data_IF_037573366984
#
_entry.id   IF_037573366984
#
_cell.length_a   1.000
_cell.length_b   1.000
_cell.length_c   1.000
_cell.angle_alpha   90.00
_cell.angle_beta   90.00
_cell.angle_gamma   90.00
#
_symmetry.space_group_name_H-M   'P 1'
#
loop_
_entity.id
_entity.type
_entity.pdbx_description
1 polymer ?
#
# COMPACT_ATOMS: atom_id res chain seq x y z
N UNK A 1 2.83 62.78 12.06
CA UNK A 1 2.57 62.08 10.73
C UNK A 1 2.99 60.59 10.88
N UNK A 2 1.99 59.46 10.97
CA UNK A 2 1.84 58.61 10.81
C UNK A 2 0.59 58.15 10.54
N UNK A 3 0.43 57.22 9.03
CA UNK A 3 0.96 55.44 9.20
C UNK A 3 1.45 55.15 7.84
N UNK A 4 2.41 54.61 7.61
CA UNK A 4 3.28 54.00 6.80
C UNK A 4 2.99 52.48 6.61
N UNK A 5 3.31 52.03 7.77
CA UNK A 5 3.59 50.50 8.66
C UNK A 5 3.12 49.06 8.58
N UNK A 6 1.62 49.49 8.05
CA UNK A 6 0.78 48.62 8.55
C UNK A 6 -0.04 47.73 7.14
N UNK A 7 0.35 48.40 6.25
CA UNK A 7 0.63 47.66 4.91
C UNK A 7 1.56 46.21 4.86
N UNK A 8 2.72 46.74 4.80
CA UNK A 8 4.08 45.42 4.38
C UNK A 8 4.04 43.98 4.86
N UNK A 9 3.11 44.15 6.68
CA UNK A 9 2.50 42.79 7.26
C UNK A 9 1.09 41.91 6.68
N UNK A 10 0.28 42.19 5.81
CA UNK A 10 -0.81 41.71 5.82
C UNK A 10 -0.36 40.87 4.36
N UNK A 11 0.82 41.22 3.64
CA UNK A 11 0.99 40.47 2.23
C UNK A 11 1.98 39.51 2.39
N UNK A 12 2.37 38.68 3.78
CA UNK A 12 3.55 37.81 3.88
C UNK A 12 2.29 36.55 4.61
N UNK A 13 1.15 37.21 5.17
CA UNK A 13 0.21 35.74 6.20
C UNK A 13 -0.27 35.17 4.51
N UNK A 14 -0.46 35.46 3.02
CA UNK A 14 -1.05 35.33 1.60
C UNK A 14 -0.31 33.98 1.34
N UNK A 15 0.91 34.33 1.87
CA UNK A 15 2.27 33.59 1.00
C UNK A 15 2.52 31.81 1.14
N UNK A 16 1.39 31.73 2.22
CA UNK A 16 1.54 30.00 2.80
C UNK A 16 0.07 29.01 2.41
N UNK A 17 -0.46 29.49 2.05
CA UNK A 17 -1.61 28.66 1.14
C UNK A 17 -0.99 27.57 0.27
N UNK A 18 -0.07 27.37 -0.08
CA UNK A 18 0.40 26.60 -1.32
C UNK A 18 1.43 25.21 -1.11
N UNK A 19 1.16 24.67 0.16
CA UNK A 19 1.13 23.54 0.37
C UNK A 19 0.78 22.92 -0.67
N UNK A 20 1.04 21.99 -1.56
CA UNK A 20 0.52 21.91 -3.14
C UNK A 20 -0.30 20.40 -2.41
N UNK A 21 -1.41 20.03 -2.69
CA UNK A 21 -2.65 19.35 -2.35
C UNK A 21 -1.98 17.78 -3.00
N UNK A 22 -1.03 17.60 -3.41
CA UNK A 22 -0.42 16.42 -4.08
C UNK A 22 1.10 16.07 -3.37
N UNK A 23 1.20 14.56 -2.75
CA UNK A 23 2.81 14.44 -2.39
C UNK A 23 3.43 13.38 -3.36
N UNK A 24 4.25 13.55 -4.08
CA UNK A 24 4.73 12.14 -4.06
C UNK A 24 5.95 11.54 -3.64
N UNK A 25 5.73 10.15 -3.39
CA UNK A 25 6.46 9.77 -2.28
C UNK A 25 7.49 8.42 -3.06
N UNK A 26 8.91 8.95 -3.72
CA UNK A 26 9.46 7.35 -4.01
C UNK A 26 9.84 6.50 -2.62
N UNK A 27 9.18 4.99 -3.44
CA UNK A 27 9.58 3.95 -2.28
C UNK A 27 10.91 2.67 -2.75
N UNK A 28 10.88 2.36 -2.34
CA UNK A 28 12.06 0.50 -2.90
C UNK A 28 10.99 0.19 -4.00
N UNK A 29 9.77 -0.28 -3.56
CA UNK A 29 8.47 -0.86 -4.39
C UNK A 29 8.11 0.05 -5.67
N UNK A 30 8.54 1.17 -5.30
CA UNK A 30 8.38 2.23 -6.69
C UNK A 30 7.78 3.93 -6.34
N UNK A 31 6.97 4.02 -6.76
CA UNK A 31 6.29 6.05 -6.66
C UNK A 31 5.33 5.86 -6.16
N UNK A 32 4.51 6.35 -4.80
CA UNK A 32 3.36 6.69 -4.64
C UNK A 32 3.19 8.35 -4.43
N UNK A 33 1.79 8.72 -5.15
CA UNK A 33 1.30 10.24 -5.45
C UNK A 33 0.04 10.28 -5.10
N UNK A 34 0.31 10.44 -3.90
CA UNK A 34 -1.17 11.43 -2.84
C UNK A 34 -1.38 12.35 -2.70
N UNK A 35 -2.79 12.61 -3.10
CA UNK A 35 -3.43 13.67 -3.01
C UNK A 35 -4.91 14.06 -2.29
N UNK A 36 -4.68 15.31 -1.64
CA UNK A 36 -5.33 15.61 -0.36
C UNK A 36 -6.73 16.56 -0.89
N UNK A 37 -7.52 16.51 0.36
CA UNK A 37 -8.93 17.56 0.05
C UNK A 37 -7.63 18.67 0.82
N UNK A 38 -8.83 19.66 0.69
CA UNK A 38 -8.35 20.66 1.67
C UNK A 38 -8.36 20.79 2.90
N UNK A 39 -9.21 19.73 3.23
CA UNK A 39 -8.86 19.77 4.87
C UNK A 39 -7.47 18.64 5.29
N UNK A 40 -6.85 18.51 4.24
CA UNK A 40 -5.31 17.80 5.01
C UNK A 40 -5.97 15.99 4.64
N UNK A 41 -7.35 15.64 4.59
CA UNK A 41 -7.44 14.23 4.36
C UNK A 41 -6.92 13.95 2.99
N UNK A 42 -6.77 12.63 3.09
CA UNK A 42 -6.44 11.51 1.77
C UNK A 42 -7.27 11.83 0.39
N UNK A 43 -7.59 12.36 -0.71
CA UNK A 43 -8.46 12.12 -1.58
C UNK A 43 -8.27 10.97 -2.68
N UNK A 44 -7.03 10.66 -3.01
CA UNK A 44 -6.66 9.88 -4.31
C UNK A 44 -4.96 9.42 -3.85
N UNK A 45 -4.81 8.52 -3.72
CA UNK A 45 -3.65 7.63 -4.13
C UNK A 45 -3.43 6.57 -4.91
N UNK A 46 -2.08 7.10 -5.56
CA UNK A 46 -1.95 6.35 -6.81
C UNK A 46 -0.51 5.99 -6.55
N UNK A 47 -0.20 4.08 -6.78
CA UNK A 47 0.82 3.57 -6.64
C UNK A 47 1.88 2.81 -7.79
N UNK A 48 2.75 3.33 -7.69
CA UNK A 48 3.13 2.58 -9.52
C UNK A 48 4.65 1.71 -9.13
N UNK A 49 4.66 0.73 -9.42
CA UNK A 49 5.91 0.13 -9.11
C UNK A 49 7.20 0.69 -9.85
N UNK A 50 8.04 0.07 -9.57
CA UNK A 50 9.80 0.86 -9.60
C UNK A 50 9.72 1.24 -11.27
N UNK A 51 9.38 0.11 -12.04
CA UNK A 51 9.53 -0.23 -13.22
C UNK A 51 8.39 0.77 -13.89
N UNK A 52 7.83 0.91 -13.43
CA UNK A 52 6.32 1.94 -13.92
C UNK A 52 5.21 1.03 -14.80
N UNK A 53 5.33 -0.71 -14.31
CA UNK A 53 5.35 -1.43 -15.41
C UNK A 53 3.46 -1.69 -14.73
N UNK A 54 3.11 -2.00 -13.39
CA UNK A 54 2.17 -2.29 -12.64
C UNK A 54 1.65 -1.14 -11.52
N UNK A 55 0.64 -0.87 -11.15
CA UNK A 55 -0.03 0.03 -10.16
C UNK A 55 -0.88 -0.19 -9.81
N UNK A 56 -1.58 0.87 -9.02
CA UNK A 56 -3.22 0.74 -8.72
C UNK A 56 -3.08 2.10 -7.55
N UNK A 57 -4.36 2.15 -8.15
CA UNK A 57 -4.95 3.87 -7.81
C UNK A 57 -6.62 3.61 -6.98
N UNK A 58 -6.37 4.82 -6.08
CA UNK A 58 -7.61 4.80 -5.03
C UNK A 58 -7.77 6.11 -5.25
N UNK A 59 -9.55 6.04 -4.96
CA UNK A 59 -9.99 7.52 -4.21
C UNK A 59 -10.87 7.11 -3.21
N UNK A 60 -11.34 8.37 -2.57
CA UNK A 60 -11.86 8.08 -1.03
C UNK A 60 -12.86 9.44 -0.92
N UNK A 61 -13.83 9.23 -0.03
CA UNK A 61 -14.79 10.72 0.29
C UNK A 61 -13.69 11.37 1.33
N UNK A 62 -15.12 12.10 2.21
CA UNK A 62 -14.22 13.13 2.61
C UNK A 62 -14.26 12.53 4.44
N UNK A 63 -14.97 11.49 4.15
CA UNK A 63 -14.80 10.58 5.53
C UNK A 63 -13.56 9.09 5.93
N UNK A 64 -12.93 8.89 4.65
CA UNK A 64 -11.94 7.92 3.64
C UNK A 64 -12.79 6.84 3.68
N UNK A 65 -13.91 7.04 3.50
CA UNK A 65 -14.76 5.95 2.63
C UNK A 65 -13.83 5.86 1.60
N UNK A 66 -13.55 4.89 0.82
CA UNK A 66 -13.33 4.14 -0.44
C UNK A 66 -14.27 4.04 -1.53
N UNK A 67 -14.30 4.48 -2.76
CA UNK A 67 -15.13 5.18 -4.02
C UNK A 67 -14.67 4.41 -5.55
N UNK A 68 -13.50 4.22 -4.99
CA UNK A 68 -12.68 3.49 -6.27
C UNK A 68 -11.36 3.12 -6.27
N UNK A 69 -11.13 1.90 -6.41
CA UNK A 69 -10.31 0.88 -6.37
C UNK A 69 -9.73 0.39 -7.83
N UNK A 70 -8.34 0.62 -8.65
CA UNK A 70 -8.64 0.29 -10.27
C UNK A 70 -6.98 -0.24 -10.52
N UNK A 71 -6.82 -1.59 -10.46
CA UNK A 71 -5.71 -2.06 -10.84
C UNK A 71 -5.05 -1.30 -12.22
N UNK A 72 -3.73 -0.87 -12.37
CA UNK A 72 -3.35 -0.07 -13.38
C UNK A 72 -1.78 -1.11 -14.12
N UNK A 73 -1.22 -0.87 -15.24
CA UNK A 73 -0.90 -1.49 -16.14
C UNK A 73 -0.15 -0.94 -17.18
N UNK A 74 1.25 -0.81 -17.23
CA UNK A 74 2.35 -0.20 -18.57
C UNK A 74 2.46 -2.00 -19.35
N UNK A 75 2.48 -3.33 -19.08
CA UNK A 75 3.23 -4.35 -19.60
C UNK A 75 2.07 -5.13 -20.00
N UNK A 76 2.44 -6.20 -21.28
CA UNK A 76 1.15 -7.20 -21.54
C UNK A 76 -0.29 -6.39 -21.65
N UNK A 77 -0.46 -5.18 -22.40
CA UNK A 77 -1.46 -4.57 -22.43
C UNK A 77 -1.35 -3.45 -21.84
N UNK A 78 -2.43 -2.28 -21.41
CA UNK A 78 -2.57 -1.15 -20.97
C UNK A 78 -3.43 -1.19 -20.06
N UNK A 79 -3.63 -0.88 -18.99
CA UNK A 79 -4.18 -0.57 -17.86
C UNK A 79 -4.22 0.94 -16.90
N UNK A 80 -4.83 1.52 -17.14
CA UNK A 80 -4.83 3.48 -16.67
C UNK A 80 -6.52 3.64 -15.95
N UNK A 81 -6.41 4.65 -14.85
CA UNK A 81 -6.98 5.35 -14.15
C UNK A 81 -6.68 6.88 -14.05
N UNK A 82 -7.53 8.03 -14.57
CA UNK A 82 -7.15 9.27 -14.44
C UNK A 82 -8.03 9.96 -13.64
N UNK A 83 -7.74 10.77 -13.04
CA UNK A 83 -8.86 11.25 -11.63
C UNK A 83 -8.75 13.24 -11.99
N UNK A 84 -9.88 13.34 -12.08
CA UNK A 84 -9.58 14.82 -12.41
C UNK A 84 -10.64 15.43 -10.97
N UNK A 85 -10.65 16.56 -10.01
CA UNK A 85 -10.67 17.30 -9.16
C UNK A 85 -11.47 18.43 -8.53
N UNK A 86 -12.56 18.46 -7.90
CA UNK A 86 -13.36 19.46 -6.99
C UNK A 86 -12.31 20.41 -6.39
N UNK A 87 -12.32 22.08 -6.55
CA UNK A 87 -11.46 22.86 -5.89
C UNK A 87 -10.80 22.56 -4.06
N UNK A 88 -11.96 21.89 -3.75
CA UNK A 88 -12.25 21.23 -2.41
C UNK A 88 -11.42 19.83 -2.28
N UNK A 89 -10.34 19.65 -3.25
CA UNK A 89 -9.96 18.32 -3.78
C UNK A 89 -10.74 16.97 -3.77
N UNK A 90 -11.88 16.80 -3.44
CA UNK A 90 -12.75 15.78 -3.84
C UNK A 90 -12.76 15.51 -5.17
N UNK A 91 -12.48 14.19 -5.78
CA UNK A 91 -12.58 13.59 -6.79
C UNK A 91 -14.01 14.32 -8.07
N UNK A 92 -13.69 15.03 -9.45
CA UNK A 92 -15.26 15.28 -9.71
C UNK A 92 -15.44 14.22 -11.07
N UNK A 93 -14.34 13.47 -11.52
CA UNK A 93 -14.60 12.65 -12.62
C UNK A 93 -13.25 11.59 -12.43
N UNK A 94 -13.45 9.98 -12.25
CA UNK A 94 -12.73 9.22 -12.97
C UNK A 94 -12.88 8.43 -13.92
N UNK A 95 -11.52 8.70 -14.93
CA UNK A 95 -11.60 7.78 -16.46
C UNK A 95 -11.15 6.86 -16.77
N UNK A 96 -11.12 5.59 -16.95
CA UNK A 96 -10.64 4.20 -16.64
C UNK A 96 -10.80 3.79 -18.10
N UNK A 97 -9.02 3.20 -18.65
CA UNK A 97 -9.36 2.29 -19.77
C UNK A 97 -8.38 1.73 -19.25
N UNK A 98 -8.63 0.13 -20.12
CA UNK A 98 -7.77 -1.07 -20.17
C UNK A 98 -7.93 -1.64 -21.44
N UNK A 99 -7.00 -2.57 -21.83
CA UNK A 99 -6.63 -3.05 -22.83
C UNK A 99 -6.09 -4.31 -22.68
N UNK A 100 -6.12 -5.10 -21.92
CA UNK A 100 -5.49 -6.27 -22.00
C UNK A 100 -4.60 -7.28 -23.31
N UNK A 101 -4.75 -7.12 -24.36
CA UNK A 101 -4.66 -7.74 -25.48
C UNK A 101 -3.80 -6.40 -26.05
N UNK A 102 -3.39 -5.86 -26.35
CA UNK A 102 -2.73 -4.28 -27.20
C UNK A 102 -4.13 -3.68 -27.61
N UNK A 103 -4.98 -3.41 -27.47
CA UNK A 103 -6.63 -2.80 -27.71
C UNK A 103 -7.33 -3.69 -28.84
N UNK A 104 -6.72 -5.21 -28.52
CA UNK A 104 -8.25 -5.70 -29.61
C UNK A 104 -9.17 -5.72 -28.50
N UNK A 105 -8.97 -6.64 -27.11
CA UNK A 105 -10.23 -5.97 -26.49
C UNK A 105 -9.99 -5.23 -25.31
N UNK A 106 -10.85 -3.92 -25.29
CA UNK A 106 -10.69 -2.65 -24.55
C UNK A 106 -11.81 -2.49 -23.82
N UNK A 107 -11.47 -1.49 -22.55
CA UNK A 107 -12.56 -1.12 -21.75
C UNK A 107 -12.66 0.46 -21.76
N UNK A 108 -12.93 0.92 -21.60
CA UNK A 108 -13.42 2.51 -21.07
C UNK A 108 -14.44 3.09 -20.35
N UNK A 109 -14.20 3.52 -19.09
CA UNK A 109 -15.43 3.82 -18.36
C UNK A 109 -15.12 5.48 -17.83
N UNK A 110 -16.18 6.13 -17.52
CA UNK A 110 -16.33 7.58 -17.00
C UNK A 110 -17.56 7.63 -15.85
N UNK A 111 -16.68 8.29 -14.37
CA UNK A 111 -17.42 7.79 -13.51
C UNK A 111 -17.01 9.34 -13.02
N UNK A 112 -18.93 10.43 -12.47
CA UNK A 112 -18.69 11.56 -12.50
C UNK A 112 -19.42 11.78 -10.93
N UNK A 113 -18.60 12.31 -10.37
CA UNK A 113 -18.84 12.61 -8.80
C UNK A 113 -19.48 14.10 -8.46
N UNK A 114 -20.07 14.31 -7.19
CA UNK A 114 -19.90 15.50 -6.70
C UNK A 114 -19.47 16.20 -5.77
N UNK A 115 -19.16 17.01 -5.22
CA UNK A 115 -18.41 17.34 -3.95
C UNK A 115 -18.22 16.88 -2.88
N UNK A 116 -18.95 15.82 -2.54
CA UNK A 116 -19.16 15.02 -1.38
C UNK A 116 -19.04 13.49 -1.55
N UNK A 117 -18.92 13.18 -2.61
CA UNK A 117 -18.33 11.45 -3.47
C UNK A 117 -19.40 10.69 -3.69
N UNK A 118 -20.80 11.70 -4.34
CA UNK A 118 -21.85 10.94 -4.39
C UNK A 118 -21.33 10.88 -5.86
N UNK A 119 -22.16 9.62 -6.51
CA UNK A 119 -21.71 9.55 -8.40
C UNK A 119 -23.45 10.31 -8.97
N UNK A 120 -22.66 10.89 -9.37
CA UNK A 120 -23.21 11.91 -10.48
C UNK A 120 -23.79 10.99 -12.00
N UNK A 121 -22.92 10.45 -12.26
CA UNK A 121 -22.78 10.17 -14.12
C UNK A 121 -21.50 8.48 -14.05
N UNK A 122 -21.87 8.02 -14.95
CA UNK A 122 -21.18 6.97 -15.68
C UNK A 122 -21.97 7.01 -17.31
N UNK A 123 -20.67 6.43 -17.71
CA UNK A 123 -20.52 6.10 -19.04
C UNK A 123 -19.30 4.90 -19.07
N UNK A 124 -19.52 3.93 -19.51
CA UNK A 124 -18.72 3.08 -20.40
C UNK A 124 -18.72 2.77 -22.04
N UNK A 125 -17.96 2.10 -22.30
CA UNK A 125 -17.28 2.02 -24.09
C UNK A 125 -16.54 0.57 -23.88
N UNK A 126 -16.40 -0.51 -24.73
CA UNK A 126 -15.64 -1.68 -24.75
C UNK A 126 -16.04 -2.37 -25.63
N UNK A 127 -14.56 -3.24 -26.37
CA UNK A 127 -14.98 -4.03 -27.27
C UNK A 127 -15.99 -4.85 -27.39
N UNK A 128 -17.04 -5.65 -26.10
CA UNK A 128 -18.44 -6.42 -26.20
C UNK A 128 -19.50 -5.59 -26.49
N UNK A 129 -19.58 -3.87 -26.53
CA UNK A 129 -20.62 -3.70 -26.61
C UNK A 129 -20.54 -3.57 -29.02
N UNK A 130 -20.13 -3.98 -29.19
CA UNK A 130 -20.02 -4.31 -30.90
C UNK A 130 -21.07 -5.53 -31.09
N UNK A 131 -21.42 -6.50 -30.00
CA UNK A 131 -21.71 -7.46 -30.27
C UNK A 131 -20.82 -8.84 -30.80
N UNK A 132 -21.14 -9.97 -31.12
CA UNK A 132 -20.14 -11.17 -32.04
C UNK A 132 -19.84 -10.13 -33.51
N UNK A 133 -18.71 -10.06 -33.63
CA UNK A 133 -18.05 -9.90 -35.02
C UNK A 133 -18.45 -10.45 -36.24
N UNK A 134 -19.61 -10.32 -37.10
CA UNK A 134 -20.70 -11.35 -37.50
C UNK A 134 -19.30 -11.71 -38.64
N UNK A 135 -19.26 -13.36 -38.63
CA UNK A 135 -18.80 -13.97 -39.88
C UNK A 135 -19.90 -14.23 -40.94
N UNK A 136 -19.70 -14.28 -42.07
CA UNK A 136 -20.09 -14.33 -43.16
C UNK A 136 -21.25 -15.48 -43.30
N UNK A 137 -22.65 -14.62 -42.65
CA UNK A 137 -23.99 -15.53 -43.36
C UNK A 137 -24.58 -15.33 -41.63
N UNK A 138 -24.45 -15.01 -40.74
CA UNK A 138 -24.68 -15.07 -39.30
C UNK A 138 -25.51 -14.08 -39.03
N UNK A 139 -26.63 -13.83 -39.22
CA UNK A 139 -28.14 -13.36 -38.92
C UNK A 139 -28.17 -12.86 -37.64
N UNK A 140 -27.59 -11.35 -36.72
CA UNK A 140 -27.93 -10.76 -35.53
C UNK A 140 -29.01 -11.14 -35.07
N UNK A 141 -29.61 -11.87 -34.27
CA UNK A 141 -30.55 -11.50 -33.28
C UNK A 141 -30.86 -10.22 -32.25
N UNK A 142 -31.30 -9.41 -32.50
CA UNK A 142 -31.16 -8.25 -31.35
C UNK A 142 -31.40 -8.95 -29.94
N UNK A 143 -30.13 -8.09 -29.18
CA UNK A 143 -29.91 -8.47 -27.72
C UNK A 143 -31.13 -8.58 -27.22
N UNK A 144 -31.33 -9.14 -26.49
CA UNK A 144 -32.67 -8.79 -25.53
C UNK A 144 -32.32 -7.75 -24.40
N UNK A 145 -33.07 -6.97 -23.76
CA UNK A 145 -33.11 -5.83 -22.63
C UNK A 145 -32.07 -6.70 -21.57
N UNK A 146 -31.23 -6.32 -21.28
CA UNK A 146 -30.03 -6.55 -20.05
C UNK A 146 -31.06 -6.53 -19.07
N UNK A 147 -31.27 -7.62 -18.01
CA UNK A 147 -31.43 -7.41 -16.52
C UNK A 147 -30.95 -6.68 -15.93
N UNK A 148 -30.71 -5.23 -15.29
CA UNK A 148 -29.66 -4.36 -14.29
C UNK A 148 -28.71 -6.12 -13.91
N UNK A 149 -27.22 -5.79 -14.66
CA UNK A 149 -26.14 -6.24 -14.09
C UNK A 149 -25.93 -6.41 -12.68
N UNK A 150 -26.02 -7.70 -11.92
CA UNK A 150 -26.11 -7.10 -10.48
C UNK A 150 -24.23 -7.32 -10.82
N UNK A 151 -23.68 -5.62 -10.03
CA UNK A 151 -22.63 -5.73 -10.34
C UNK A 151 -21.53 -6.20 -9.15
N UNK A 152 -20.75 -7.38 -10.26
CA UNK A 152 -20.29 -8.26 -9.68
C UNK A 152 -18.99 -8.02 -8.88
N UNK A 153 -18.75 -8.17 -7.55
CA UNK A 153 -18.14 -7.74 -6.26
C UNK A 153 -17.01 -8.12 -6.22
N UNK A 154 -15.77 -7.06 -7.33
CA UNK A 154 -14.78 -8.55 -7.12
C UNK A 154 -14.05 -8.09 -6.18
N UNK A 155 -13.55 -8.95 -5.57
CA UNK A 155 -12.92 -9.58 -4.23
C UNK A 155 -11.80 -8.50 -4.32
N UNK A 156 -11.86 -7.67 -3.63
CA UNK A 156 -10.78 -6.62 -3.27
C UNK A 156 -9.19 -7.65 -2.44
N UNK A 157 -7.96 -7.36 -3.57
CA UNK A 157 -7.05 -8.14 -2.99
C UNK A 157 -6.30 -7.55 -1.88
N UNK A 158 -7.09 -8.01 -0.44
CA UNK A 158 -6.33 -7.10 0.59
C UNK A 158 -4.72 -6.83 0.96
N UNK A 159 -4.28 -6.10 1.05
CA UNK A 159 -2.90 -6.20 1.23
C UNK A 159 -2.71 -5.87 2.88
N UNK A 160 -1.57 -7.31 3.44
CA UNK A 160 -1.56 -7.40 4.91
C UNK A 160 -0.06 -6.68 4.79
N UNK A 161 0.51 -6.14 6.07
CA UNK A 161 1.27 -5.49 6.61
C UNK A 161 1.90 -6.16 8.23
N UNK A 162 3.23 -6.95 7.53
CA UNK A 162 3.96 -7.32 9.14
C UNK A 162 4.86 -6.95 9.28
N UNK A 163 5.22 -6.70 10.70
CA UNK A 163 6.07 -6.28 11.45
C UNK A 163 6.83 -7.52 11.87
N UNK A 164 8.47 -7.70 12.15
CA UNK A 164 9.15 -8.39 12.99
C UNK A 164 9.81 -7.48 13.79
N UNK A 165 9.95 -7.65 15.12
CA UNK A 165 10.54 -7.45 15.94
C UNK A 165 11.57 -9.01 17.15
N UNK A 166 12.47 -8.71 17.44
CA UNK A 166 13.48 -8.96 18.02
C UNK A 166 13.77 -8.58 19.62
N UNK A 167 12.94 -9.68 20.32
CA UNK A 167 12.75 -8.96 21.74
C UNK A 167 14.04 -9.56 22.86
N UNK A 168 15.12 -8.80 22.76
CA UNK A 168 16.59 -9.39 24.27
C UNK A 168 15.90 -9.62 25.31
N UNK A 169 15.19 -10.86 25.42
CA UNK A 169 15.22 -11.05 26.83
C UNK A 169 16.19 -11.69 28.02
N UNK A 170 17.19 -11.86 27.65
CA UNK A 170 18.57 -11.94 28.28
C UNK A 170 19.01 -10.62 29.04
N UNK A 171 20.15 -10.81 29.65
CA UNK A 171 20.73 -9.87 30.59
C UNK A 171 21.84 -9.77 29.81
N UNK A 172 22.27 -10.42 28.81
CA UNK A 172 23.58 -9.83 28.03
C UNK A 172 23.06 -9.10 26.80
N UNK A 173 24.26 -8.64 26.10
CA UNK A 173 24.09 -8.33 24.60
C UNK A 173 23.82 -9.21 23.57
N UNK A 174 23.39 -9.13 22.78
CA UNK A 174 23.15 -9.94 21.54
C UNK A 174 23.09 -8.96 20.32
N UNK A 175 23.96 -9.96 19.27
CA UNK A 175 24.38 -9.59 18.08
C UNK A 175 22.99 -10.44 17.27
N UNK A 176 21.91 -9.98 16.51
CA UNK A 176 21.27 -10.26 15.85
C UNK A 176 21.24 -10.04 14.13
N UNK A 177 21.39 -11.24 13.08
CA UNK A 177 22.07 -11.52 11.82
C UNK A 177 20.48 -11.74 11.26
N UNK A 178 19.89 -11.08 10.19
CA UNK A 178 18.71 -10.75 9.95
C UNK A 178 19.14 -11.03 8.24
N UNK A 179 18.80 -12.03 7.64
CA UNK A 179 18.72 -12.02 6.49
C UNK A 179 17.01 -12.49 5.29
N UNK A 180 17.11 -11.61 4.96
CA UNK A 180 15.62 -11.31 4.22
C UNK A 180 15.87 -12.29 2.97
N UNK A 181 14.70 -12.90 2.82
CA UNK A 181 14.70 -13.89 1.64
C UNK A 181 14.57 -13.20 0.24
N UNK A 182 14.07 -11.53 0.56
CA UNK A 182 13.87 -10.81 -0.05
C UNK A 182 14.15 -9.59 0.11
N UNK A 183 15.04 -8.97 -0.32
CA UNK A 183 15.60 -7.75 0.86
C UNK A 183 14.72 -6.58 0.18
N UNK A 184 14.40 -5.62 0.75
CA UNK A 184 13.64 -4.64 0.50
C UNK A 184 14.13 -3.15 1.85
N UNK A 185 13.80 -1.96 0.95
CA UNK A 185 13.94 -1.48 2.41
C UNK A 185 13.01 -1.26 3.39
N UNK A 186 11.95 -1.70 3.14
CA UNK A 186 11.19 -2.10 4.08
C UNK A 186 11.73 -3.32 5.27
N UNK A 187 12.31 -3.58 4.72
CA UNK A 187 12.89 -5.43 5.67
C UNK A 187 14.32 -5.24 4.77
N UNK A 188 15.26 -4.79 4.88
CA UNK A 188 16.33 -4.87 4.33
C UNK A 188 17.79 -5.87 4.66
N UNK A 189 17.17 -6.61 5.69
CA UNK A 189 18.47 -7.38 6.80
C UNK A 189 19.53 -6.72 7.50
N UNK A 190 20.00 -7.23 7.92
CA UNK A 190 21.82 -6.84 8.17
C UNK A 190 22.13 -7.30 9.63
N UNK A 191 22.88 -6.76 10.15
CA UNK A 191 23.97 -7.21 11.26
C UNK A 191 23.28 -6.48 12.33
N UNK A 192 22.50 -6.32 13.30
CA UNK A 192 22.18 -5.58 14.78
C UNK A 192 23.09 -5.69 16.12
N UNK A 193 23.43 -5.11 17.01
CA UNK A 193 23.98 -5.14 17.88
C UNK A 193 22.45 -4.94 19.03
N UNK A 194 21.51 -5.00 19.83
CA UNK A 194 20.64 -5.45 20.89
C UNK A 194 21.06 -5.32 22.26
N UNK A 195 20.56 -4.55 23.00
CA UNK A 195 21.23 -4.36 24.90
C UNK A 195 19.88 -5.31 25.54
N UNK A 196 20.27 -5.71 26.86
CA UNK A 196 19.33 -6.86 27.37
C UNK A 196 18.26 -5.72 27.83
N UNK A 197 17.15 -6.34 27.61
CA UNK A 197 15.77 -5.75 27.72
C UNK A 197 15.25 -5.22 26.42
N UNK A 198 16.32 -4.84 25.46
CA UNK A 198 15.78 -3.89 24.50
C UNK A 198 14.97 -4.99 23.65
N UNK A 199 13.98 -3.81 22.60
CA UNK A 199 13.50 -3.95 21.31
C UNK A 199 14.01 -3.55 19.83
N UNK A 200 14.36 -4.60 19.39
CA UNK A 200 14.73 -4.31 17.65
C UNK A 200 13.81 -4.51 16.47
N UNK A 201 13.18 -3.37 16.10
CA UNK A 201 12.35 -3.44 14.59
C UNK A 201 13.49 -3.79 13.92
N UNK A 202 13.26 -4.99 13.68
CA UNK A 202 14.19 -5.47 12.00
C UNK A 202 13.42 -5.08 10.41
N UNK A 203 12.25 -4.92 10.58
CA UNK A 203 11.62 -4.69 9.35
C UNK A 203 10.11 -4.57 9.55
N UNK A 204 9.62 -4.44 7.63
CA UNK A 204 8.49 -4.85 7.59
C UNK A 204 8.40 -5.25 6.06
N UNK A 205 7.19 -6.21 6.26
CA UNK A 205 6.95 -6.89 4.46
C UNK A 205 5.53 -6.82 4.39
N UNK A 206 4.54 -7.06 3.32
CA UNK A 206 3.64 -6.56 2.70
C UNK A 206 3.40 -7.63 2.19
N UNK A 207 1.94 -8.58 1.94
CA UNK A 207 1.46 -10.00 1.63
C UNK A 207 0.01 -9.49 1.19
N UNK A 208 -0.14 -9.91 -0.18
CA UNK A 208 -1.66 -10.58 -0.62
C UNK A 208 -2.19 -11.52 -0.03
N UNK A 209 -3.75 -11.09 0.21
CA UNK A 209 -4.55 -11.86 0.67
C UNK A 209 -4.61 -12.57 1.89
N UNK A 210 -3.83 -12.88 2.39
CA UNK A 210 -3.24 -13.21 4.22
C UNK A 210 -2.08 -13.23 4.87
N UNK A 211 -2.18 -12.93 6.18
CA UNK A 211 -0.83 -12.80 6.67
C UNK A 211 -0.43 -14.07 6.50
N UNK A 212 1.51 -14.35 6.54
CA UNK A 212 1.61 -15.50 5.89
C UNK A 212 3.21 -15.09 7.08
N UNK A 213 3.50 -16.82 7.92
CA UNK A 213 4.67 -16.34 8.49
C UNK A 213 6.38 -16.02 8.34
N UNK A 214 6.52 -15.14 9.47
CA UNK A 214 7.56 -14.13 9.09
C UNK A 214 8.92 -15.25 9.14
N UNK A 215 9.30 -15.96 9.04
CA UNK A 215 10.16 -17.74 8.88
C UNK A 215 10.48 -17.53 7.39
N UNK A 216 9.14 -17.19 6.51
CA UNK A 216 9.85 -17.98 5.35
C UNK A 216 9.76 -16.43 4.42
N UNK A 217 10.03 -15.35 5.51
CA UNK A 217 10.75 -13.58 4.61
C UNK A 217 11.88 -13.69 4.65
N UNK A 218 11.80 -13.68 6.62
CA UNK A 218 13.28 -13.81 7.05
C UNK A 218 13.83 -14.94 8.14
N UNK A 219 15.06 -15.19 7.70
CA UNK A 219 15.77 -15.78 8.78
C UNK A 219 16.36 -15.11 9.19
N UNK A 220 15.90 -15.55 11.22
CA UNK A 220 17.27 -14.52 12.23
C UNK A 220 17.69 -15.12 12.77
N UNK A 221 19.77 -14.99 12.98
CA UNK A 221 20.30 -15.77 13.44
C UNK A 221 20.54 -14.94 15.36
N UNK A 222 20.53 -15.25 16.32
CA UNK A 222 20.77 -14.60 17.43
C UNK A 222 22.27 -15.45 18.17
N UNK A 223 22.83 -14.96 18.36
CA UNK A 223 24.16 -14.82 18.77
C UNK A 223 25.09 -13.72 20.09
N UNK A 224 25.32 -14.44 20.79
CA UNK A 224 25.98 -13.60 22.27
C UNK A 224 27.36 -13.23 21.69
N UNK A 225 27.99 -12.24 21.75
CA UNK A 225 29.37 -11.44 21.71
C UNK A 225 29.82 -12.41 23.09
N UNK A 226 31.50 -12.44 22.86
CA UNK A 226 32.31 -13.19 23.72
C UNK A 226 33.33 -11.76 23.79
N UNK A 227 34.30 -11.63 24.77
CA UNK A 227 35.09 -10.71 24.13
C UNK A 227 36.10 -10.93 23.61
N UNK A 228 37.38 -10.27 22.91
CA UNK A 228 37.74 -10.23 21.88
C UNK A 228 38.45 -11.54 22.12
N UNK A 229 38.82 -12.07 20.54
CA UNK A 229 38.65 -13.89 20.39
C UNK A 229 38.43 -14.64 20.56
N UNK A 230 37.12 -14.89 21.26
CA UNK A 230 36.25 -15.61 22.07
C UNK A 230 35.22 -16.09 20.74
N UNK A 231 34.50 -17.48 20.50
CA UNK A 231 33.81 -17.80 19.74
C UNK A 231 32.23 -16.96 20.57
N UNK A 232 31.32 -16.09 19.56
CA UNK A 232 29.96 -16.36 19.97
C UNK A 232 29.05 -17.57 20.15
N UNK A 233 28.60 -17.79 21.42
CA UNK A 233 27.66 -18.34 21.43
C UNK A 233 26.15 -17.97 21.25
N UNK A 234 25.63 -19.33 20.47
CA UNK A 234 24.42 -18.93 19.47
C UNK A 234 23.58 -19.31 20.42
N UNK A 235 22.24 -18.36 20.54
CA UNK A 235 20.90 -18.02 21.05
C UNK A 235 20.05 -18.48 20.23
N UNK A 236 18.69 -19.28 21.19
CA UNK A 236 17.69 -19.75 20.91
C UNK A 236 16.58 -18.47 20.40
N UNK A 237 15.86 -18.75 19.16
CA UNK A 237 14.93 -17.49 19.03
C UNK A 237 13.56 -18.31 18.69
N UNK A 238 12.54 -17.71 19.61
CA UNK A 238 11.56 -18.00 19.54
C UNK A 238 10.17 -17.08 19.52
N UNK A 239 9.34 -17.48 18.41
CA UNK A 239 8.08 -16.34 18.78
C UNK A 239 7.62 -16.71 19.64
N UNK A 240 7.19 -16.01 20.37
CA UNK A 240 6.75 -16.14 21.44
C UNK A 240 5.46 -14.92 21.21
N UNK A 241 5.31 -13.92 21.14
CA UNK A 241 3.84 -12.99 20.42
C UNK A 241 3.85 -12.87 19.43
N UNK A 242 2.59 -12.67 19.28
CA UNK A 242 1.78 -12.19 18.13
C UNK A 242 0.89 -11.02 18.54
N UNK A 243 0.80 -9.82 17.78
CA UNK A 243 0.01 -8.66 18.15
C UNK A 243 -0.66 -8.09 16.69
N UNK A 244 -2.10 -7.59 16.28
CA UNK A 244 -2.59 -8.15 15.65
C UNK A 244 -2.81 -5.92 15.97
N UNK A 245 -2.69 -5.44 15.08
CA UNK A 245 -2.49 -4.19 14.87
C UNK A 245 -4.17 -3.29 14.65
N UNK A 246 -3.99 -3.86 13.47
CA UNK A 246 -5.28 -3.90 12.67
C UNK A 246 -5.92 -4.66 11.72
N UNK A 247 -7.38 -4.57 11.05
CA UNK A 247 -7.56 -6.19 10.13
C UNK A 247 -6.42 -6.05 9.20
N UNK A 248 -5.66 -5.21 9.03
CA UNK A 248 -4.47 -5.53 8.05
C UNK A 248 -3.21 -5.98 8.59
N UNK A 249 -2.79 -5.42 9.88
CA UNK A 249 -1.44 -5.49 10.23
C UNK A 249 -1.22 -6.08 11.41
N UNK A 250 -0.26 -7.06 11.33
CA UNK A 250 0.39 -7.44 12.30
C UNK A 250 1.98 -6.98 12.64
N UNK A 251 2.37 -7.65 14.03
CA UNK A 251 3.64 -7.39 14.59
C UNK A 251 4.03 -8.81 15.03
N UNK A 252 5.05 -9.60 14.78
CA UNK A 252 5.98 -10.61 15.04
C UNK A 252 6.65 -10.06 16.33
N UNK A 253 6.94 -10.83 17.37
CA UNK A 253 7.94 -10.81 18.67
C UNK A 253 8.68 -11.92 18.62
N UNK A 254 10.00 -12.11 18.20
CA UNK A 254 10.86 -13.30 18.21
C UNK A 254 11.72 -12.81 19.70
N UNK A 255 11.72 -13.67 20.62
CA UNK A 255 12.85 -13.49 22.11
C UNK A 255 13.78 -14.40 21.72
N UNK A 256 14.79 -13.51 21.57
CA UNK A 256 16.42 -14.16 21.91
C UNK A 256 16.49 -14.41 23.63
N UNK A 257 16.63 -15.89 23.34
CA UNK A 257 17.01 -16.81 24.85
C UNK A 257 18.44 -17.64 24.67
N UNK A 258 19.07 -17.55 25.78
CA UNK A 258 19.79 -18.86 25.90
C UNK A 258 19.83 -20.28 25.37
N UNK A 259 20.34 -20.56 25.03
CA UNK A 259 20.26 -21.64 24.39
C UNK A 259 20.13 -22.97 25.62
N UNK A 260 18.91 -24.09 24.90
CA UNK A 260 18.39 -24.40 26.35
C UNK A 260 17.20 -24.34 27.09
N UNK A 261 16.91 -23.13 26.69
CA UNK A 261 15.79 -22.35 27.96
C UNK A 261 14.63 -23.19 27.44
N UNK A 262 13.88 -24.12 28.77
CA UNK A 262 12.48 -24.81 28.81
C UNK A 262 11.59 -23.37 29.34
N UNK A 263 10.92 -23.26 28.01
CA UNK A 263 9.32 -22.64 28.41
C UNK A 263 8.77 -23.35 29.62
N UNK A 264 8.52 -23.17 30.75
CA UNK A 264 7.54 -23.69 32.35
C UNK A 264 6.13 -22.54 31.64
N UNK A 265 5.17 -23.05 30.39
CA UNK A 265 3.65 -22.46 30.44
C UNK A 265 3.10 -22.76 31.76
N UNK A 266 2.79 -21.85 32.64
CA UNK A 266 1.81 -22.06 33.94
C UNK A 266 0.49 -22.05 33.17
N UNK A 267 0.14 -23.19 32.99
CA UNK A 267 -1.80 -22.78 32.51
C UNK A 267 -2.69 -21.95 33.55
#
# INVERSE_FOLDING_TARGET
MRPLFSITLLLVCAMAHGQGHERTLKTDTGTVVIRYFTSGKVSTKVWTDKNDRWGRSWAYDAAGKELFSYQTRSIGGHASANFSYHPNGAVSRIEVSDAPDGGIQWYRSTTSYDEHGVKTGFTEQGHDNYGPIPGPGVRTTQKPEVAPVKQEVVEEQYMYVNEVFVVNSTKWTCIINATAAQPSPGLPGGTFTIQPGDTLRLGTYSMGEVFQDPGKHITIVAQRPHGKGKRRSPMELLLLQETQNSKEHRSYFYHALPEGTRLSFRR
#
